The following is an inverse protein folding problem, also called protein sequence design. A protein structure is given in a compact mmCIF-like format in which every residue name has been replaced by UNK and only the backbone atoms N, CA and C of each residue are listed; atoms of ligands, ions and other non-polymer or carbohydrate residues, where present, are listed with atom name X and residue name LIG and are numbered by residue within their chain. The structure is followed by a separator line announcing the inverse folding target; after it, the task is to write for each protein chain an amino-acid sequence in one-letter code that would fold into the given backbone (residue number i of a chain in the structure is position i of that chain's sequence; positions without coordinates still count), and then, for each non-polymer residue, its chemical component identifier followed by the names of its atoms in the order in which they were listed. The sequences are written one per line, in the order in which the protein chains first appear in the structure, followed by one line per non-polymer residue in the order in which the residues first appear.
data_IF_871683736582
#
_entry.id   IF_871683736582
#
_cell.length_a   1.000
_cell.length_b   1.000
_cell.length_c   1.000
_cell.angle_alpha   90.00
_cell.angle_beta   90.00
_cell.angle_gamma   90.00
#
_symmetry.space_group_name_H-M   'P 1'
#
loop_
_entity.id
_entity.type
_entity.pdbx_description
1 polymer ?
#
# COMPACT_ATOMS: atom_id res chain seq x y z
N UNK A 1 -2.60 -9.06 -12.89
CA UNK A 1 -1.51 -7.92 -13.48
C UNK A 1 -2.03 -6.60 -13.26
N UNK A 2 -1.75 -5.77 -12.40
CA UNK A 2 -3.03 -4.42 -12.35
C UNK A 2 -2.01 -3.61 -13.56
N UNK A 3 -3.85 -3.29 -13.82
CA UNK A 3 -3.66 -2.34 -14.69
C UNK A 3 -2.86 -0.84 -14.90
N UNK A 4 -2.35 -0.54 -16.05
CA UNK A 4 -1.49 0.74 -16.21
C UNK A 4 -2.40 1.80 -16.62
N UNK A 5 -2.60 3.12 -16.14
CA UNK A 5 -3.71 3.89 -16.52
C UNK A 5 -2.37 5.25 -16.18
N UNK A 6 -3.14 6.53 -17.42
CA UNK A 6 -2.11 7.12 -17.48
C UNK A 6 -2.71 8.48 -16.82
N UNK A 7 -2.18 9.11 -16.05
CA UNK A 7 -2.53 10.17 -15.30
C UNK A 7 -2.78 11.30 -15.80
N UNK A 8 -4.10 12.25 -15.26
CA UNK A 8 -4.11 13.15 -16.44
C UNK A 8 -3.97 15.05 -15.43
N UNK A 9 -4.11 14.32 -14.19
CA UNK A 9 -3.93 16.11 -13.39
C UNK A 9 -3.79 16.04 -12.06
N UNK A 10 -2.80 16.67 -11.46
CA UNK A 10 -2.29 16.95 -9.78
C UNK A 10 -3.27 17.58 -9.26
N UNK A 11 -3.89 17.23 -8.17
CA UNK A 11 -4.40 17.96 -7.23
C UNK A 11 -3.84 18.26 -6.30
N UNK A 12 -3.46 17.97 -5.26
CA UNK A 12 -2.40 18.19 -4.05
C UNK A 12 -1.78 17.07 -3.66
N UNK A 13 -0.40 17.05 -2.67
CA UNK A 13 -0.28 16.61 -1.81
C UNK A 13 -1.02 16.14 -0.68
N UNK A 14 -1.54 15.38 -0.09
CA UNK A 14 -1.94 14.62 1.19
C UNK A 14 -1.20 14.81 2.49
N UNK A 15 -0.94 15.84 2.70
CA UNK A 15 0.07 16.45 3.84
C UNK A 15 -0.50 15.83 5.52
N UNK A 16 -1.97 14.88 5.46
CA UNK A 16 -2.67 14.53 6.91
C UNK A 16 -2.41 13.55 6.81
N UNK A 17 -1.10 12.93 7.73
CA UNK A 17 -1.04 11.55 8.37
C UNK A 17 0.02 11.08 7.33
N UNK A 18 0.78 9.82 7.68
CA UNK A 18 1.66 9.17 7.27
C UNK A 18 3.60 10.21 6.77
N UNK A 19 4.14 9.34 6.67
CA UNK A 19 5.61 9.73 5.76
C UNK A 19 5.88 9.84 4.61
N UNK A 20 4.82 8.94 3.55
CA UNK A 20 5.18 9.41 2.63
C UNK A 20 4.03 10.38 1.44
N UNK A 21 3.46 11.48 2.30
CA UNK A 21 2.83 11.93 1.70
C UNK A 21 2.40 12.23 0.23
N UNK A 22 1.49 11.00 0.00
CA UNK A 22 0.99 10.67 -1.38
C UNK A 22 0.15 11.91 -1.82
N UNK A 23 0.71 11.84 -3.03
CA UNK A 23 -0.40 12.78 -4.34
C UNK A 23 -2.08 12.11 -4.34
N UNK A 24 -2.94 13.06 -4.71
CA UNK A 24 -4.02 12.94 -4.66
C UNK A 24 -4.08 13.11 -6.36
N UNK A 25 -4.22 12.61 -7.19
CA UNK A 25 -3.84 12.61 -9.09
C UNK A 25 -5.27 12.30 -9.28
N UNK A 26 -5.63 12.56 -10.30
CA UNK A 26 -7.29 12.52 -11.28
C UNK A 26 -6.35 11.74 -12.55
N UNK A 27 -6.85 10.14 -12.89
CA UNK A 27 -6.03 8.94 -13.59
C UNK A 27 -7.60 8.65 -14.54
N UNK A 28 -6.96 8.58 -15.38
CA UNK A 28 -8.10 8.52 -17.04
C UNK A 28 -8.16 6.60 -16.62
N UNK A 29 -9.25 6.16 -16.13
CA UNK A 29 -9.98 4.62 -16.13
C UNK A 29 -10.49 4.30 -17.48
N UNK A 30 -10.58 2.90 -17.60
CA UNK A 30 -11.68 2.78 -18.54
C UNK A 30 -13.56 3.14 -18.03
N UNK A 31 -13.27 3.47 -17.13
CA UNK A 31 -14.74 3.76 -16.12
C UNK A 31 -14.82 5.50 -16.14
N UNK A 32 -13.89 5.85 -16.64
CA UNK A 32 -13.95 7.53 -16.83
C UNK A 32 -12.48 7.75 -15.52
N UNK A 33 -12.46 9.35 -15.82
CA UNK A 33 -11.74 9.90 -15.11
C UNK A 33 -12.03 9.76 -13.61
N UNK A 34 -10.93 9.18 -12.58
CA UNK A 34 -11.29 8.98 -11.18
C UNK A 34 -9.97 9.52 -9.91
N UNK A 35 -10.59 9.98 -8.90
CA UNK A 35 -9.48 10.34 -8.60
C UNK A 35 -8.41 8.92 -7.67
N UNK A 36 -7.15 8.99 -7.71
CA UNK A 36 -5.94 8.27 -7.19
C UNK A 36 -5.29 8.52 -6.18
N UNK A 37 -4.81 8.13 -5.07
CA UNK A 37 -4.33 8.46 -4.47
C UNK A 37 -2.68 7.59 -4.85
N UNK A 38 -1.78 8.40 -5.03
CA UNK A 38 -0.32 8.17 -5.43
C UNK A 38 0.33 7.99 -5.17
N UNK A 39 1.34 7.01 -4.66
CA UNK A 39 2.67 6.96 -3.79
C UNK A 39 4.08 7.59 -4.34
N UNK A 40 4.50 8.66 -4.03
CA UNK A 40 5.65 9.37 -4.95
C UNK A 40 6.99 8.60 -3.85
N UNK A 41 7.01 7.54 -4.34
CA UNK A 41 8.69 6.94 -3.72
C UNK A 41 9.60 7.61 -4.14
N UNK A 42 11.04 7.94 -3.34
CA UNK A 42 12.02 8.84 -3.66
C UNK A 42 12.71 7.85 -4.35
N UNK A 43 14.01 7.84 -5.27
CA UNK A 43 14.91 7.17 -5.72
C UNK A 43 16.13 6.63 -4.19
N UNK A 44 16.04 7.18 -3.62
CA UNK A 44 16.92 7.03 -2.23
C UNK A 44 16.34 6.17 -0.77
N UNK A 45 14.64 5.91 -1.71
CA UNK A 45 14.46 4.51 -0.45
C UNK A 45 13.33 3.46 -1.10
N UNK A 46 14.18 3.28 -2.78
CA UNK A 46 14.44 1.92 -2.70
C UNK A 46 15.18 0.71 -2.71
N UNK A 47 16.07 1.31 -1.60
CA UNK A 47 16.75 -0.12 -0.88
C UNK A 47 15.66 -0.59 -0.12
N UNK A 48 14.64 -0.91 -0.35
CA UNK A 48 13.84 -1.92 0.28
C UNK A 48 12.64 -2.46 -0.14
N UNK A 49 12.71 -1.68 -1.48
CA UNK A 49 11.75 -1.96 -2.60
C UNK A 49 9.91 -1.52 -2.10
N UNK A 50 9.93 -0.51 -1.84
CA UNK A 50 8.07 -0.18 -1.29
C UNK A 50 7.18 -0.49 -2.06
N UNK A 51 7.40 0.19 -3.50
CA UNK A 51 6.81 -0.12 -4.45
C UNK A 51 6.55 -1.31 -4.84
N UNK A 52 7.38 -2.61 -4.39
CA UNK A 52 7.16 -3.67 -4.75
C UNK A 52 5.90 -4.21 -3.67
N UNK A 53 6.50 -4.10 -2.39
CA UNK A 53 5.74 -4.29 -0.98
C UNK A 53 3.99 -3.75 -1.05
N UNK A 54 4.26 -2.70 -1.71
CA UNK A 54 2.82 -2.06 -2.06
C UNK A 54 2.08 -2.97 -2.95
N UNK A 55 3.07 -3.49 -4.20
CA UNK A 55 2.06 -4.08 -5.13
C UNK A 55 1.56 -5.29 -4.60
N UNK A 56 2.37 -6.47 -4.24
CA UNK A 56 2.44 -7.24 -3.48
C UNK A 56 1.73 -7.47 -2.56
N UNK A 57 1.30 -6.23 -1.38
CA UNK A 57 0.51 -5.84 -0.36
C UNK A 57 -0.86 -6.00 -0.55
N UNK A 58 -0.70 -5.15 -1.63
CA UNK A 58 -2.71 -4.75 -1.87
C UNK A 58 -3.09 -6.15 -3.14
N UNK A 59 -2.41 -6.63 -4.14
CA UNK A 59 -2.25 -7.95 -4.73
C UNK A 59 -2.84 -9.06 -3.47
N UNK A 60 -1.82 -9.41 -2.78
CA UNK A 60 -2.33 -10.64 -1.93
C UNK A 60 -3.42 -10.28 -1.28
N UNK A 61 -3.53 -9.38 -0.18
CA UNK A 61 -4.57 -9.07 0.62
C UNK A 61 -5.76 -8.87 -0.16
N UNK A 62 -5.91 -9.07 -1.63
CA UNK A 62 -7.15 -8.82 -2.27
C UNK A 62 -7.56 -10.67 -2.34
N UNK A 63 -6.42 -11.68 -2.59
CA UNK A 63 -6.61 -12.60 -3.28
C UNK A 63 -6.93 -13.64 -2.08
N UNK A 64 -7.01 -12.99 -0.59
CA UNK A 64 -7.27 -13.41 0.45
C UNK A 64 -8.56 -12.52 0.90
N UNK A 65 -9.32 -12.72 0.01
CA UNK A 65 -11.23 -12.04 0.38
C UNK A 65 -10.81 -10.25 1.35
N UNK A 66 -9.34 -9.71 2.00
CA UNK A 66 -9.09 -8.67 2.57
C UNK A 66 -9.86 -7.46 1.59
N UNK A 67 -10.40 -6.80 2.48
CA UNK A 67 -10.81 -5.42 1.18
C UNK A 67 -9.57 -4.46 1.91
N UNK A 68 -9.34 -3.96 0.22
CA UNK A 68 -7.84 -2.76 -0.37
C UNK A 68 -9.14 -2.22 -1.36
N UNK A 69 -8.42 -0.93 -1.56
CA UNK A 69 -8.50 -0.29 -2.43
C UNK A 69 -8.01 -1.04 -3.87
N UNK A 70 -8.76 -0.05 -5.02
CA UNK A 70 -8.75 -0.48 -6.20
C UNK A 70 -7.21 -0.07 -7.15
N UNK A 71 -5.81 -0.98 -7.14
CA UNK A 71 -4.55 -0.84 -7.28
C UNK A 71 -4.35 -0.67 -8.42
N UNK A 72 -3.39 0.45 -9.49
CA UNK A 72 -3.34 0.19 -10.25
C UNK A 72 -1.56 1.15 -10.88
N UNK A 73 -1.00 0.65 -11.82
CA UNK A 73 0.11 1.44 -12.16
C UNK A 73 0.15 2.80 -12.81
N UNK A 74 0.66 4.13 -12.38
CA UNK A 74 0.17 4.94 -12.66
C UNK A 74 1.38 5.92 -13.32
N UNK A 75 1.16 5.61 -15.25
CA UNK A 75 1.97 6.53 -15.89
C UNK A 75 1.90 8.14 -15.73
N UNK A 76 2.85 8.78 -15.27
CA UNK A 76 3.18 10.73 -15.35
C UNK A 76 4.20 10.66 -16.42
N UNK A 77 3.32 11.49 -17.38
CA UNK A 77 3.86 11.22 -18.78
C UNK A 77 3.88 13.07 -18.99
N UNK A 78 4.46 13.50 -19.61
CA UNK A 78 4.95 15.49 -19.78
C UNK A 78 3.66 15.99 -19.73
N UNK A 79 2.20 15.50 -19.89
CA UNK A 79 0.85 16.39 -19.83
C UNK A 79 0.33 16.22 -18.70
N UNK A 80 0.83 15.21 -17.94
CA UNK A 80 0.61 14.85 -16.21
C UNK A 80 1.41 16.61 -15.73
N UNK A 81 2.59 16.48 -16.08
CA UNK A 81 3.78 17.29 -15.64
C UNK A 81 3.24 19.12 -15.72
N UNK A 82 3.29 19.32 -16.47
CA UNK A 82 2.33 20.63 -17.19
C UNK A 82 1.18 20.72 -16.56
N UNK A 83 0.18 19.55 -15.93
CA UNK A 83 -1.04 19.78 -14.58
C UNK A 83 -0.45 20.68 -13.44
N UNK A 84 1.15 20.54 -13.26
CA UNK A 84 1.02 20.43 -11.69
C UNK A 84 1.79 22.42 -12.09
N UNK A 85 1.24 23.04 -10.92
CA UNK A 85 1.25 24.39 -10.56
C UNK A 85 1.95 24.48 -9.24
N UNK A 86 2.23 23.51 -8.36
CA UNK A 86 3.07 23.93 -7.34
C UNK A 86 4.31 23.70 -7.56
N UNK A 87 4.94 24.82 -6.96
CA UNK A 87 6.61 24.01 -7.10
C UNK A 87 6.90 23.09 -6.07
N UNK A 88 6.52 22.64 -5.07
CA UNK A 88 7.17 21.57 -4.29
C UNK A 88 7.18 20.61 -4.58
N UNK A 89 5.75 20.05 -5.63
CA UNK A 89 5.14 19.01 -6.35
C UNK A 89 5.90 18.88 -7.34
N UNK A 90 6.54 19.49 -8.38
CA UNK A 90 7.45 19.87 -9.29
C UNK A 90 9.01 19.16 -8.59
N UNK A 91 9.19 20.00 -7.71
CA UNK A 91 10.85 19.59 -6.80
C UNK A 91 10.29 17.70 -6.66
N UNK A 92 9.29 17.70 -5.73
CA UNK A 92 9.26 16.48 -5.69
C UNK A 92 9.01 15.14 -6.94
N UNK A 93 8.24 15.60 -7.93
CA UNK A 93 8.84 14.95 -9.64
C UNK A 93 9.95 15.16 -9.59
N UNK A 94 10.65 15.58 -9.71
CA UNK A 94 12.24 15.70 -9.85
C UNK A 94 12.44 15.07 -9.63
N UNK A 95 12.79 14.50 -8.65
CA UNK A 95 13.21 13.43 -7.54
C UNK A 95 13.23 12.04 -7.37
N UNK A 96 11.74 11.93 -8.46
CA UNK A 96 11.29 10.47 -7.73
C UNK A 96 11.66 9.42 -9.64
N UNK A 97 11.94 8.63 -9.66
CA UNK A 97 12.20 7.90 -10.89
C UNK A 97 11.00 8.01 -12.09
N UNK A 98 11.30 7.66 -13.03
CA UNK A 98 10.45 7.62 -14.41
C UNK A 98 9.50 6.69 -14.35
N UNK A 99 9.60 5.66 -13.48
CA UNK A 99 8.75 4.51 -13.83
C UNK A 99 7.18 4.72 -13.32
N UNK A 100 6.18 4.13 -13.55
CA UNK A 100 4.86 4.32 -13.24
C UNK A 100 4.75 3.97 -11.77
N UNK A 101 4.44 4.86 -10.73
CA UNK A 101 3.94 4.85 -10.08
C UNK A 101 2.25 3.89 -9.12
N UNK A 102 2.94 3.51 -8.13
CA UNK A 102 1.71 2.66 -7.62
C UNK A 102 0.67 4.31 -6.91
N UNK A 103 -0.62 3.91 -7.44
CA UNK A 103 -1.93 4.26 -7.21
C UNK A 103 -3.04 3.45 -6.62
N UNK A 104 -3.50 3.98 -5.81
CA UNK A 104 -5.18 3.30 -5.73
C UNK A 104 -6.26 4.37 -5.64
N UNK A 105 -6.98 3.67 -5.81
CA UNK A 105 -8.38 4.48 -6.15
C UNK A 105 -9.18 5.31 -4.62
N UNK A 106 -9.41 6.62 -4.51
CA UNK A 106 -9.54 7.33 -3.40
C UNK A 106 -10.60 6.64 -3.21
N UNK A 107 -10.75 6.12 -1.43
CA UNK A 107 -11.67 5.90 -0.51
C UNK A 107 -12.43 7.32 -0.32
N UNK A 108 -13.42 7.77 -0.54
CA UNK A 108 -14.13 9.01 0.16
C UNK A 108 -14.66 8.59 1.51
N UNK A 109 -15.46 9.56 2.01
CA UNK A 109 -15.88 9.64 3.51
C UNK A 109 -15.33 8.99 4.61
N UNK A 110 -14.17 8.15 4.12
CA UNK A 110 -13.40 7.33 5.34
C UNK A 110 -12.78 7.98 6.45
N UNK A 111 -12.73 7.60 7.43
CA UNK A 111 -11.64 7.95 8.55
C UNK A 111 -10.98 7.09 9.12
N UNK A 112 -9.77 7.23 9.88
CA UNK A 112 -9.06 6.30 10.40
C UNK A 112 -9.52 5.50 10.93
N UNK A 113 -9.32 3.79 11.71
CA UNK A 113 -9.53 2.69 12.30
C UNK A 113 -8.95 3.63 13.76
N UNK A 114 -9.58 3.35 14.81
CA UNK A 114 -8.82 3.60 16.45
C UNK A 114 -9.45 2.74 17.47
N UNK A 115 -8.80 2.57 18.25
CA UNK A 115 -9.14 1.55 19.61
C UNK A 115 -10.42 2.50 20.31
N UNK A 116 -11.03 3.04 19.86
CA UNK A 116 -12.52 3.25 20.38
C UNK A 116 -13.65 2.46 19.92
N UNK A 117 -13.47 1.59 18.74
CA UNK A 117 -13.89 0.43 18.53
C UNK A 117 -14.29 -0.67 19.24
N UNK A 118 -15.42 -1.04 19.52
CA UNK A 118 -15.77 -2.12 19.73
C UNK A 118 -15.52 -3.40 19.36
N UNK A 119 -14.87 -4.34 19.89
CA UNK A 119 -14.73 -5.59 19.82
C UNK A 119 -15.57 -6.05 18.62
N UNK A 120 -17.28 -6.08 18.44
CA UNK A 120 -18.13 -6.51 17.85
C UNK A 120 -18.23 -6.07 17.04
N UNK A 121 -17.89 -4.34 17.03
CA UNK A 121 -17.77 -3.58 15.85
C UNK A 121 -17.02 -3.71 14.70
N UNK A 122 -15.56 -3.62 15.20
CA UNK A 122 -14.61 -4.26 14.67
C UNK A 122 -14.31 -5.94 13.47
N UNK A 123 -15.05 -6.54 14.27
CA UNK A 123 -15.55 -8.29 13.87
C UNK A 123 -16.37 -8.02 12.81
N UNK A 124 -17.41 -7.17 12.64
CA UNK A 124 -17.80 -6.67 11.31
C UNK A 124 -17.65 -5.88 10.25
N UNK A 125 -16.52 -5.24 10.38
CA UNK A 125 -15.97 -4.24 9.54
C UNK A 125 -14.78 -5.24 8.79
N UNK A 126 -14.26 -6.23 9.36
CA UNK A 126 -12.95 -6.89 8.86
C UNK A 126 -12.95 -8.26 9.62
N UNK A 127 -12.50 -9.35 8.35
CA UNK A 127 -12.18 -10.69 9.36
C UNK A 127 -11.02 -10.04 9.85
N UNK A 128 -11.04 -10.63 11.38
CA UNK A 128 -9.58 -10.14 12.28
C UNK A 128 -8.56 -11.23 12.04
N UNK A 129 -9.13 -12.51 11.83
CA UNK A 129 -8.45 -13.76 12.05
C UNK A 129 -7.37 -14.00 10.72
N UNK A 130 -8.27 -13.29 9.62
CA UNK A 130 -7.43 -13.76 8.33
C UNK A 130 -6.72 -11.87 8.48
N UNK A 131 -6.86 -11.07 8.68
CA UNK A 131 -6.20 -10.24 8.98
C UNK A 131 -4.78 -10.06 9.31
N UNK A 132 -5.10 -10.74 10.69
CA UNK A 132 -4.42 -10.86 11.36
C UNK A 132 -2.90 -11.64 11.10
N UNK A 133 -3.42 -13.40 10.44
CA UNK A 133 -2.66 -14.46 9.42
C UNK A 133 -1.87 -13.54 8.39
N UNK A 134 -3.13 -12.55 7.57
CA UNK A 134 -1.91 -12.18 5.92
C UNK A 134 -0.87 -11.15 6.78
N UNK A 135 -1.18 -10.17 8.08
CA UNK A 135 0.06 -9.33 8.51
C UNK A 135 1.11 -10.13 9.09
N UNK A 136 1.04 -11.29 9.79
CA UNK A 136 2.17 -12.25 9.87
C UNK A 136 2.59 -12.96 8.49
N UNK A 137 2.04 -13.60 7.64
CA UNK A 137 2.40 -13.77 6.15
C UNK A 137 3.06 -12.73 5.57
N UNK A 138 2.97 -11.49 5.77
CA UNK A 138 3.66 -10.72 4.92
C UNK A 138 4.94 -10.26 5.90
N UNK A 139 4.79 -10.27 7.33
CA UNK A 139 5.49 -9.78 8.33
C UNK A 139 5.52 -8.38 8.55
N UNK A 140 4.20 -7.71 8.16
CA UNK A 140 3.71 -6.54 8.16
C UNK A 140 4.32 -5.85 9.80
N UNK A 141 5.26 -5.03 9.89
CA UNK A 141 5.52 -4.45 10.98
C UNK A 141 5.20 -3.34 11.40
N UNK A 142 4.75 -2.53 10.51
CA UNK A 142 3.84 -0.89 10.83
C UNK A 142 2.53 -1.20 11.18
N UNK A 143 1.82 -2.59 10.83
CA UNK A 143 0.60 -2.58 11.57
C UNK A 143 0.60 -2.84 13.30
N UNK A 144 -0.14 -1.79 13.80
CA UNK A 144 -0.07 -1.09 15.36
C UNK A 144 -1.53 -0.56 15.46
N UNK A 145 -1.16 -0.40 16.97
CA UNK A 145 -2.50 0.24 17.60
C UNK A 145 -2.53 1.63 17.18
N UNK A 146 -1.33 2.02 16.82
CA UNK A 146 -1.42 3.71 16.66
C UNK A 146 -0.81 3.66 15.12
N UNK A 147 -1.04 2.72 14.63
CA UNK A 147 -0.97 3.21 12.86
C UNK A 147 -1.53 1.72 12.45
N UNK A 148 -3.04 1.89 12.53
CA UNK A 148 -3.80 0.46 11.92
C UNK A 148 -3.63 0.57 10.80
N UNK A 149 -3.17 1.36 9.70
CA UNK A 149 -3.08 0.91 8.11
C UNK A 149 -4.60 0.43 8.08
N UNK A 150 -5.92 1.06 8.27
CA UNK A 150 -7.57 0.53 8.03
C UNK A 150 -8.31 2.20 7.52
N UNK A 151 -8.58 2.03 6.79
CA UNK A 151 -9.56 2.85 6.40
C UNK A 151 -11.15 2.62 6.71
N UNK A 152 -11.47 3.26 7.78
CA UNK A 152 -13.43 2.35 7.79
C UNK A 152 -14.11 3.71 6.83
N UNK A 153 -15.05 2.92 6.29
CA UNK A 153 -15.77 3.56 5.88
C UNK A 153 -17.31 2.94 6.11
N UNK A 154 -18.53 3.47 6.53
CA UNK A 154 -19.36 2.93 7.11
C UNK A 154 -19.24 1.59 7.87
N UNK A 155 -19.95 -0.02 7.13
CA UNK A 155 -19.66 -0.93 7.78
C UNK A 155 -18.55 -2.00 7.61
N UNK A 156 -17.19 -1.20 6.73
CA UNK A 156 -16.00 -1.92 6.14
C UNK A 156 -15.01 -1.00 6.97
N UNK A 157 -13.76 -2.14 7.40
CA UNK A 157 -12.38 -1.52 7.11
C UNK A 157 -11.68 -2.00 6.04
N UNK A 158 -11.02 -1.29 5.07
CA UNK A 158 -10.35 -1.28 3.99
C UNK A 158 -8.49 -1.05 4.30
N UNK A 159 -7.74 -2.45 3.69
CA UNK A 159 -6.69 -2.21 4.30
C UNK A 159 -5.99 -0.96 3.34
N UNK A 160 -5.17 -0.48 4.14
CA UNK A 160 -3.96 0.30 3.28
C UNK A 160 -2.49 0.37 3.42
N UNK A 161 -2.01 0.88 3.04
CA UNK A 161 0.04 0.77 3.38
C UNK A 161 0.70 -0.10 3.75
N UNK A 162 0.80 -1.42 2.82
CA UNK A 162 2.20 -2.18 2.73
C UNK A 162 3.22 -2.19 2.68
N UNK A 163 3.86 -0.60 2.24
CA UNK A 163 5.21 -0.94 1.89
C UNK A 163 6.46 -0.80 2.90
N UNK A 164 5.97 -1.49 4.86
CA UNK A 164 6.77 -2.13 5.09
C UNK A 164 6.37 -3.52 5.29
N UNK A 165 5.90 -4.20 4.89
CA UNK A 165 5.61 -5.70 4.49
C UNK A 165 6.76 -6.21 3.53
N UNK A 166 6.90 -7.47 3.64
CA UNK A 166 7.98 -8.40 3.07
C UNK A 166 9.45 -8.05 3.63
N UNK A 167 9.70 -7.82 4.62
CA UNK A 167 10.71 -7.57 5.59
C UNK A 167 12.25 -8.86 5.86
N UNK A 168 11.94 -9.58 4.76
CA UNK A 168 13.02 -10.64 4.45
C UNK A 168 14.36 -10.30 3.84
N UNK A 169 15.34 -10.37 4.86
CA UNK A 169 16.87 -10.25 4.66
C UNK A 169 17.31 -11.45 5.62
N UNK A 170 18.76 -11.67 5.12
CA UNK A 170 19.45 -12.75 5.71
C UNK A 170 19.52 -13.01 6.99
N UNK A 171 19.09 -11.95 7.55
CA UNK A 171 18.70 -12.04 9.28
C UNK A 171 17.83 -12.77 9.65
N UNK A 172 16.92 -12.23 8.86
CA UNK A 172 15.04 -12.99 9.28
C UNK A 172 15.47 -14.53 8.68
N UNK A 173 16.03 -15.07 7.57
CA UNK A 173 16.50 -16.23 7.16
C UNK A 173 17.39 -17.08 7.96
N UNK A 174 18.16 -16.11 8.97
CA UNK A 174 19.25 -17.41 9.73
C UNK A 174 18.36 -17.27 11.22
N UNK A 175 17.82 -16.49 11.38
CA UNK A 175 16.53 -16.51 12.47
C UNK A 175 15.37 -17.54 12.25
N UNK A 176 14.94 -17.73 11.18
CA UNK A 176 13.60 -18.95 10.75
C UNK A 176 14.64 -20.10 10.52
N UNK A 177 15.97 -20.55 9.75
CA UNK A 177 17.08 -21.62 10.17
C UNK A 177 17.09 -21.77 11.54
N UNK A 178 17.48 -21.02 12.53
CA UNK A 178 17.41 -21.32 13.72
C UNK A 178 16.62 -21.92 14.77
N UNK A 179 15.60 -21.42 14.35
CA UNK A 179 14.33 -22.13 15.20
C UNK A 179 13.80 -23.16 14.59
N UNK A 180 14.80 -23.81 13.46
CA UNK A 180 14.33 -24.94 12.73
C UNK A 180 12.86 -25.45 12.14
N UNK A 181 12.42 -24.20 12.28
CA UNK A 181 11.47 -23.81 11.17
C UNK A 181 11.13 -24.84 9.32
N UNK A 182 12.39 -24.78 9.30
CA UNK A 182 12.70 -25.47 7.79
C UNK A 182 12.48 -27.21 8.23
N UNK A 183 12.48 -27.83 9.34
CA UNK A 183 12.32 -28.86 9.67
C UNK A 183 10.91 -29.82 9.12
N UNK A 184 10.99 -30.76 8.42
CA UNK A 184 9.71 -31.43 7.28
C UNK A 184 8.20 -30.99 7.19
N UNK A 185 7.70 -30.24 8.21
CA UNK A 185 6.61 -29.62 8.39
C UNK A 185 6.33 -28.48 7.67
N UNK A 186 7.60 -27.14 7.76
CA UNK A 186 7.24 -26.29 7.32
C UNK A 186 8.05 -25.94 6.21
N UNK A 187 9.41 -26.65 5.59
CA UNK A 187 9.94 -26.19 4.93
C UNK A 187 9.39 -25.84 3.21
N UNK A 188 7.90 -26.45 3.31
CA UNK A 188 7.37 -25.94 1.64
C UNK A 188 6.84 -24.52 2.14
N UNK A 189 6.64 -23.88 3.21
CA UNK A 189 5.60 -23.26 3.68
C UNK A 189 6.12 -21.32 3.80
N UNK A 190 7.30 -21.54 3.83
CA UNK A 190 8.50 -20.53 4.07
C UNK A 190 8.31 -20.32 2.45
N UNK A 191 8.04 -18.74 1.85
CA UNK A 191 8.50 -18.74 0.65
C UNK A 191 9.84 -17.60 0.89
N UNK A 192 10.55 -18.16 0.55
CA UNK A 192 11.80 -17.93 0.20
C UNK A 192 11.93 -16.77 -1.23
N UNK A 193 11.99 -15.94 -1.00
CA UNK A 193 12.09 -15.19 -2.17
C UNK A 193 14.16 -15.06 -2.76
N UNK A 194 14.53 -15.90 -3.77
CA UNK A 194 15.51 -16.19 -4.50
C UNK A 194 15.86 -15.79 -5.61
#
# INVERSE_FOLDING_TARGET
MLPIYPAVSYIRIISQGGRTKPWLVLVNTPNGIKPYVVKMFRSDELEREPVLNEILGNVLAKEFDLPVPEAALIEMDENFRMSIKDPTALEILDLVDERPKFGSSLIEGNYLFNTSFKKNQTSRMIEIDTLFAFDVLIRNKDRNSFKPNLLVTGNSAILIDHELGFEINENTINQLDALHINNQAFKYHICLLR
#
